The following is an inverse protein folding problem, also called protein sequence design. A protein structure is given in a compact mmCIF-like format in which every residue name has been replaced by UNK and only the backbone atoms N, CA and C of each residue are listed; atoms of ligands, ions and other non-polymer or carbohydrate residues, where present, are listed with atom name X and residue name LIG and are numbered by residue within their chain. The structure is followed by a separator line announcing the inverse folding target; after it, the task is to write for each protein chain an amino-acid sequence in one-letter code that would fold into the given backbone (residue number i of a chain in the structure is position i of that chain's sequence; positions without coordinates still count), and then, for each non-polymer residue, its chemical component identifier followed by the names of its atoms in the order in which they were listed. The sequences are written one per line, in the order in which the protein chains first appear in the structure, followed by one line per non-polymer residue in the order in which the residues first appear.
data_IF_876818173346
#
_entry.id   IF_876818173346
#
_cell.length_a   1.000
_cell.length_b   1.000
_cell.length_c   1.000
_cell.angle_alpha   90.00
_cell.angle_beta   90.00
_cell.angle_gamma   90.00
#
_symmetry.space_group_name_H-M   'P 1'
#
loop_
_entity.id
_entity.type
_entity.pdbx_description
1 polymer ?
#
# COMPACT_ATOMS: atom_id res chain seq x y z
N UNK A 1 32.85 14.95 -26.01
CA UNK A 1 31.14 14.24 -26.20
C UNK A 1 30.94 13.99 -24.77
N UNK A 2 30.10 14.80 -23.89
CA UNK A 2 30.00 14.41 -22.66
C UNK A 2 29.16 12.56 -22.42
N UNK A 3 30.25 11.56 -21.90
CA UNK A 3 29.01 11.04 -21.84
C UNK A 3 28.11 11.07 -20.70
N UNK A 4 26.74 10.73 -20.89
CA UNK A 4 25.56 10.69 -20.72
C UNK A 4 25.63 9.31 -19.62
N UNK A 5 26.53 9.36 -18.18
CA UNK A 5 26.16 8.33 -17.57
C UNK A 5 24.60 8.24 -16.85
N UNK A 6 24.09 7.20 -17.11
CA UNK A 6 23.25 6.27 -16.75
C UNK A 6 22.99 6.19 -14.98
N UNK A 7 22.82 7.00 -14.44
CA UNK A 7 23.15 6.81 -13.35
C UNK A 7 21.37 6.05 -12.87
N UNK A 8 21.64 5.03 -12.53
CA UNK A 8 20.48 3.77 -12.71
C UNK A 8 19.81 4.13 -11.32
N UNK A 9 18.85 4.78 -11.50
CA UNK A 9 17.60 4.97 -10.25
C UNK A 9 16.94 3.68 -10.20
N UNK A 10 16.66 3.19 -9.19
CA UNK A 10 15.87 1.69 -9.19
C UNK A 10 14.29 2.42 -9.12
N UNK A 11 13.52 1.75 -10.24
CA UNK A 11 12.71 2.09 -10.84
C UNK A 11 11.65 2.01 -9.15
N UNK A 12 11.03 3.32 -8.41
CA UNK A 12 9.96 3.60 -7.70
C UNK A 12 8.94 2.42 -8.04
N UNK A 13 8.63 2.06 -6.74
CA UNK A 13 7.28 0.91 -6.63
C UNK A 13 6.16 1.87 -6.28
N UNK A 14 5.45 1.66 -6.81
CA UNK A 14 3.84 1.45 -6.65
C UNK A 14 3.43 0.30 -5.78
N UNK A 15 3.35 0.79 -4.49
CA UNK A 15 2.14 -0.16 -3.42
C UNK A 15 1.31 0.35 -3.04
N UNK A 16 -0.16 -0.99 -2.74
CA UNK A 16 -1.31 -0.91 -2.23
C UNK A 16 -0.57 -1.33 -0.40
N UNK A 17 -1.21 -0.97 0.78
CA UNK A 17 -1.17 -1.97 1.91
C UNK A 17 -2.33 -2.03 2.64
N UNK A 18 -2.66 -3.35 2.50
CA UNK A 18 -4.09 -3.31 3.26
C UNK A 18 -3.86 -2.94 4.81
N UNK A 19 -5.36 -2.43 5.16
CA UNK A 19 -5.69 -2.54 6.73
C UNK A 19 -4.28 -2.30 7.69
N UNK A 20 -4.09 -3.56 8.07
CA UNK A 20 -3.32 -4.38 8.92
C UNK A 20 -1.93 -4.02 8.76
N UNK A 21 -1.32 -4.59 7.32
CA UNK A 21 -0.23 -4.12 7.05
C UNK A 21 0.01 -2.78 7.41
N UNK A 22 -0.64 -1.54 6.84
CA UNK A 22 -0.53 -0.27 7.07
C UNK A 22 0.26 -0.30 8.72
N UNK A 23 -0.73 -0.54 9.73
CA UNK A 23 -0.58 -0.32 11.02
C UNK A 23 0.21 -1.04 11.77
N UNK A 24 0.87 -2.23 10.91
CA UNK A 24 1.57 -2.60 11.40
C UNK A 24 3.30 -2.59 11.20
N UNK A 25 3.29 -1.43 10.74
CA UNK A 25 4.37 -0.49 9.64
C UNK A 25 4.34 1.01 10.24
N UNK A 26 3.51 1.76 10.46
CA UNK A 26 3.72 2.78 11.25
C UNK A 26 3.90 2.99 12.77
N UNK A 27 4.01 1.85 13.47
CA UNK A 27 4.76 1.77 14.63
C UNK A 27 6.17 1.59 14.46
N UNK A 28 6.90 2.72 15.72
CA UNK A 28 8.00 3.19 15.76
C UNK A 28 8.71 1.78 16.07
N UNK A 29 8.33 0.83 16.90
CA UNK A 29 8.74 -0.23 17.36
C UNK A 29 8.79 -1.82 16.60
N UNK A 30 7.90 -1.25 15.36
CA UNK A 30 7.92 -2.35 15.08
C UNK A 30 9.05 -3.00 13.84
N UNK A 31 9.21 -3.88 13.72
CA UNK A 31 9.85 -4.60 12.56
C UNK A 31 9.97 -4.15 11.46
N UNK A 32 8.95 -3.20 10.76
CA UNK A 32 8.31 -3.19 9.80
C UNK A 32 8.39 -1.69 9.77
N UNK A 33 8.65 -0.56 10.42
CA UNK A 33 8.57 0.42 10.07
C UNK A 33 9.59 1.05 8.80
N UNK A 34 10.51 0.47 8.68
CA UNK A 34 11.09 0.73 7.63
C UNK A 34 10.03 0.99 6.43
N UNK A 35 9.68 -0.15 6.19
CA UNK A 35 8.50 -0.06 4.74
C UNK A 35 8.08 1.40 5.07
N UNK A 36 7.22 1.64 6.22
CA UNK A 36 6.83 3.40 6.54
C UNK A 36 7.49 4.37 5.92
N UNK A 37 8.82 4.16 6.53
CA UNK A 37 10.08 5.28 6.31
C UNK A 37 9.63 5.41 4.68
N UNK A 38 10.13 3.90 3.98
CA UNK A 38 10.20 4.21 2.33
C UNK A 38 8.91 4.94 1.66
N UNK A 39 8.15 5.05 2.28
CA UNK A 39 6.96 6.36 1.52
C UNK A 39 7.46 7.35 2.01
N UNK A 40 7.77 7.58 3.28
CA UNK A 40 8.09 9.04 3.48
C UNK A 40 9.48 9.58 2.53
N UNK A 41 9.73 8.77 2.37
CA UNK A 41 11.44 9.53 1.50
C UNK A 41 11.35 9.14 0.26
N UNK A 42 10.34 8.69 -0.16
CA UNK A 42 10.05 8.18 -1.75
C UNK A 42 11.01 7.43 -2.30
N UNK A 43 11.01 6.54 -1.59
CA UNK A 43 12.12 4.85 -1.73
C UNK A 43 10.38 4.16 -2.91
N UNK A 44 9.36 4.15 -2.17
CA UNK A 44 7.87 3.48 -2.67
C UNK A 44 6.88 4.48 -2.57
N UNK A 45 5.96 4.26 -3.51
CA UNK A 45 4.87 5.31 -3.29
C UNK A 45 3.96 4.63 -2.67
N UNK A 46 2.93 5.41 -1.88
CA UNK A 46 1.61 4.52 -1.31
C UNK A 46 0.50 4.91 -2.36
N UNK A 47 0.03 4.19 -2.91
CA UNK A 47 -1.31 4.33 -3.66
C UNK A 47 -2.61 4.32 -2.34
N UNK A 48 -3.74 5.34 -2.44
CA UNK A 48 -4.88 5.30 -1.61
C UNK A 48 -6.03 5.97 -2.20
N UNK A 49 -6.83 5.35 -2.07
CA UNK A 49 -8.41 5.87 -1.97
C UNK A 49 -8.77 6.61 -1.28
N UNK A 50 -9.86 7.11 -1.06
CA UNK A 50 -11.17 7.95 -0.36
C UNK A 50 -11.32 7.00 0.83
N UNK A 51 -11.71 5.70 0.38
CA UNK A 51 -12.15 4.63 0.80
C UNK A 51 -11.25 3.92 1.53
N UNK A 52 -9.97 3.79 1.38
CA UNK A 52 -9.10 3.23 1.77
C UNK A 52 -8.58 4.03 2.93
N UNK A 53 -8.36 5.73 2.71
CA UNK A 53 -8.14 6.43 4.15
C UNK A 53 -8.88 6.37 4.73
N UNK A 54 -10.18 5.91 4.44
CA UNK A 54 -11.55 6.34 5.64
C UNK A 54 -11.13 5.30 6.79
N UNK A 55 -11.03 3.70 5.77
CA UNK A 55 -10.67 2.77 6.55
C UNK A 55 -9.63 2.54 7.81
N UNK A 56 -8.15 3.02 6.99
CA UNK A 56 -6.75 3.28 7.51
C UNK A 56 -7.81 4.18 8.93
N UNK A 57 -7.57 5.24 9.47
CA UNK A 57 -8.64 5.88 9.98
C UNK A 57 -9.52 5.52 11.27
N UNK A 58 -10.24 5.07 10.27
CA UNK A 58 -11.33 4.06 11.50
C UNK A 58 -10.54 3.15 11.76
N UNK A 59 -9.66 2.26 11.76
CA UNK A 59 -9.05 1.02 12.87
C UNK A 59 -7.79 1.81 13.36
N UNK A 60 -7.33 2.72 13.07
CA UNK A 60 -6.02 2.94 13.88
C UNK A 60 -6.58 4.21 14.76
N UNK A 61 -8.04 4.24 14.79
CA UNK A 61 -8.62 5.07 16.22
C UNK A 61 -9.10 4.21 17.17
N UNK A 62 -9.30 3.39 16.33
CA UNK A 62 -10.37 2.05 17.13
C UNK A 62 -8.90 1.54 17.88
N UNK A 63 -7.83 0.85 17.35
CA UNK A 63 -6.42 0.32 17.83
C UNK A 63 -5.53 1.49 18.68
N UNK A 64 -5.49 2.44 18.39
CA UNK A 64 -4.29 3.30 19.28
C UNK A 64 -5.54 4.34 19.59
N UNK A 65 -5.55 5.60 18.70
CA UNK A 65 -6.20 6.77 19.61
C UNK A 65 -6.56 7.74 18.16
N UNK A 66 -7.63 8.82 18.46
CA UNK A 66 -7.89 9.63 17.36
C UNK A 66 -6.99 10.13 16.60
N UNK A 67 -6.32 11.33 17.87
CA UNK A 67 -5.26 11.65 17.67
C UNK A 67 -4.07 11.11 16.95
N UNK A 68 -3.26 9.89 16.56
CA UNK A 68 -2.50 9.11 16.41
C UNK A 68 -3.03 8.82 15.36
N UNK A 69 -4.72 8.61 14.73
CA UNK A 69 -4.97 8.40 13.46
C UNK A 69 -4.78 9.49 12.56
N UNK A 70 -5.42 10.80 13.02
CA UNK A 70 -5.25 12.02 12.40
C UNK A 70 -3.77 12.17 12.21
N UNK A 71 -2.49 11.88 12.60
CA UNK A 71 -1.34 12.12 12.27
C UNK A 71 -0.98 11.22 11.19
N UNK A 72 -1.33 9.66 10.94
CA UNK A 72 -0.77 8.64 10.46
C UNK A 72 -1.35 9.35 8.67
N UNK A 73 -2.99 9.88 9.22
CA UNK A 73 -3.86 10.28 7.79
C UNK A 73 -2.93 11.88 6.95
N UNK A 74 -2.60 12.58 8.28
CA UNK A 74 -2.09 14.04 7.48
C UNK A 74 -0.62 14.20 7.36
N UNK A 75 -0.21 13.21 7.56
CA UNK A 75 1.33 12.27 6.78
C UNK A 75 1.22 12.03 5.78
N UNK A 76 0.09 10.19 5.41
CA UNK A 76 0.00 10.27 4.10
C UNK A 76 -0.75 11.61 3.33
N UNK A 77 -1.64 12.42 3.38
CA UNK A 77 -2.17 13.85 2.83
C UNK A 77 -1.40 14.38 2.28
N UNK A 78 -0.08 14.82 3.16
CA UNK A 78 0.74 16.11 2.98
C UNK A 78 2.13 15.32 2.25
N UNK A 79 2.20 14.19 2.14
CA UNK A 79 3.22 13.31 1.46
C UNK A 79 3.26 14.05 0.01
N UNK A 80 4.01 14.51 -0.75
CA UNK A 80 3.79 14.83 -2.61
C UNK A 80 4.37 13.45 -3.43
N UNK A 81 4.59 12.27 -2.57
CA UNK A 81 4.47 10.69 -3.22
C UNK A 81 3.96 9.98 -3.28
N UNK A 82 2.80 10.37 -1.97
CA UNK A 82 1.30 9.71 -2.25
C UNK A 82 0.48 9.79 -3.27
N UNK A 83 -0.50 8.81 -3.94
CA UNK A 83 -0.84 8.54 -4.62
C UNK A 83 -2.22 8.44 -4.63
N UNK A 84 -3.24 9.23 -5.44
CA UNK A 84 -4.45 9.32 -4.97
C UNK A 84 -4.88 8.80 -6.42
N UNK A 85 -5.71 7.94 -5.65
CA UNK A 85 -6.68 6.92 -7.14
C UNK A 85 -8.07 6.92 -7.43
N UNK A 86 -8.44 7.16 -8.36
CA UNK A 86 -9.81 7.25 -8.43
C UNK A 86 -10.50 6.02 -9.21
N UNK A 87 -11.42 5.28 -8.43
CA UNK A 87 -11.80 3.34 -9.09
C UNK A 87 -13.00 4.01 -9.68
N UNK A 88 -12.81 3.20 -11.19
CA UNK A 88 -13.91 3.28 -11.84
C UNK A 88 -14.57 2.15 -12.10
N UNK A 89 -13.64 1.26 -11.72
CA UNK A 89 -13.77 -0.32 -11.74
C UNK A 89 -13.88 -0.82 -10.75
N UNK A 90 -15.20 -2.23 -10.51
CA UNK A 90 -15.40 -2.94 -9.47
C UNK A 90 -15.15 -4.40 -9.80
N UNK A 91 -13.85 -4.58 -9.16
CA UNK A 91 -13.39 -5.81 -9.96
C UNK A 91 -14.33 -7.33 -9.16
N UNK A 92 -14.70 -7.16 -8.37
CA UNK A 92 -15.47 -8.14 -7.04
C UNK A 92 -14.61 -9.25 -6.86
N UNK A 93 -13.14 -9.28 -7.06
CA UNK A 93 -12.28 -10.67 -6.77
C UNK A 93 -12.33 -11.64 -6.35
N UNK A 94 -12.49 -10.56 -4.51
CA UNK A 94 -12.69 -11.21 -2.81
C UNK A 94 -13.60 -11.42 -2.66
N UNK A 95 -14.34 -12.83 -2.99
CA UNK A 95 -15.85 -12.88 -2.60
C UNK A 95 -16.10 -13.02 -0.67
N UNK A 96 -14.80 -13.51 0.08
CA UNK A 96 -15.14 -13.84 0.99
C UNK A 96 -14.69 -13.11 2.21
N UNK A 97 -14.42 -12.07 1.38
CA UNK A 97 -14.39 -10.09 2.15
C UNK A 97 -14.37 -9.25 1.38
N UNK A 98 -15.88 -8.95 0.75
CA UNK A 98 -15.77 -7.84 0.04
C UNK A 98 -15.14 -6.86 0.65
N UNK A 99 -14.93 -5.93 1.09
CA UNK A 99 -14.42 -4.85 1.91
C UNK A 99 -13.01 -4.44 1.68
N UNK A 100 -12.69 -6.25 1.49
CA UNK A 100 -10.94 -5.98 0.90
C UNK A 100 -10.80 -5.72 -0.69
N UNK A 101 -11.96 -5.52 -1.38
CA UNK A 101 -11.89 -5.69 -2.60
C UNK A 101 -11.45 -4.28 -3.50
N UNK A 102 -11.60 -3.34 -2.13
CA UNK A 102 -11.50 -1.57 -2.42
C UNK A 102 -9.56 -1.60 -2.37
N UNK A 103 -9.02 -2.49 -2.09
CA UNK A 103 -7.56 -2.41 -2.27
C UNK A 103 -6.75 -3.13 -3.62
N UNK A 104 -7.96 -4.15 -4.01
CA UNK A 104 -7.37 -4.46 -5.18
C UNK A 104 -7.99 -3.68 -6.43
N UNK A 105 -9.18 -2.81 -6.16
CA UNK A 105 -9.58 -2.32 -7.31
C UNK A 105 -8.70 -0.93 -7.29
N UNK A 106 -7.78 -0.53 -6.12
CA UNK A 106 -6.87 0.66 -6.25
C UNK A 106 -5.68 0.31 -6.93
N UNK A 107 -5.50 -1.42 -6.66
CA UNK A 107 -4.22 -1.47 -6.70
C UNK A 107 -4.30 -1.66 -8.79
N UNK A 108 -5.32 -2.45 -9.64
CA UNK A 108 -5.40 -2.23 -10.19
C UNK A 108 -5.25 -1.46 -10.97
N UNK A 109 -6.22 0.13 -10.30
CA UNK A 109 -6.18 1.13 -11.18
C UNK A 109 -4.86 1.82 -11.27
N UNK A 110 -4.08 1.89 -9.91
CA UNK A 110 -2.85 2.36 -9.78
C UNK A 110 -1.39 1.77 -10.49
N UNK A 111 -1.42 0.73 -11.28
CA UNK A 111 -0.90 -0.20 -11.73
C UNK A 111 0.45 -0.89 -11.16
N UNK A 112 -0.36 -0.98 -9.31
CA UNK A 112 0.65 -1.30 -8.23
C UNK A 112 1.42 -2.39 -8.68
N UNK A 113 2.87 -2.50 -8.56
CA UNK A 113 3.10 -3.44 -8.06
C UNK A 113 2.93 -4.77 -7.12
N UNK A 114 2.49 -4.36 -6.19
CA UNK A 114 2.20 -5.60 -5.06
C UNK A 114 0.90 -4.93 -3.93
N UNK A 115 0.56 -6.08 -3.27
CA UNK A 115 -0.92 -5.56 -2.55
C UNK A 115 0.18 -6.65 -1.32
N UNK A 116 0.89 -5.43 0.01
CA UNK A 116 1.29 -5.93 0.91
C UNK A 116 0.33 -6.54 1.90
N UNK A 117 -0.15 -7.83 1.99
CA UNK A 117 -0.61 -8.04 2.82
C UNK A 117 -0.46 -9.35 3.80
N UNK A 118 -1.00 -9.89 4.65
CA UNK A 118 -0.70 -11.21 5.41
C UNK A 118 -2.34 -11.29 5.32
N UNK A 119 -3.25 -11.14 4.27
CA UNK A 119 -5.02 -11.48 5.14
C UNK A 119 -4.90 -13.21 3.34
N UNK A 120 -5.09 -14.07 3.95
CA UNK A 120 -5.43 -15.26 3.00
C UNK A 120 -6.62 -14.92 2.02
N UNK A 121 -7.24 -13.92 2.69
CA UNK A 121 -8.46 -14.00 1.26
C UNK A 121 -7.82 -13.39 0.05
N UNK A 122 -7.14 -12.63 0.23
CA UNK A 122 -6.04 -12.11 -1.27
C UNK A 122 -5.17 -13.64 -1.91
N UNK A 123 -5.76 -14.72 -1.46
CA UNK A 123 -5.31 -15.46 -2.29
C UNK A 123 -5.74 -16.30 -3.65
N UNK A 124 -6.52 -15.82 -4.02
CA UNK A 124 -7.50 -15.74 -4.73
C UNK A 124 -6.82 -14.86 -5.83
N UNK A 125 -6.28 -14.25 -5.83
CA UNK A 125 -5.36 -12.72 -6.28
C UNK A 125 -4.75 -13.82 -7.54
N UNK A 126 -3.40 -15.10 -6.60
CA UNK A 126 -2.68 -15.77 -7.37
C UNK A 126 -3.00 -16.62 -8.52
N UNK A 127 -4.11 -16.77 -8.53
CA UNK A 127 -5.08 -17.75 -9.26
C UNK A 127 -5.88 -16.94 -10.44
N UNK A 128 -5.98 -15.39 -10.66
CA UNK A 128 -6.58 -14.95 -11.28
C UNK A 128 -5.59 -14.14 -12.50
N UNK A 129 -5.97 -14.56 -13.51
CA UNK A 129 -5.09 -14.31 -14.94
C UNK A 129 -5.23 -12.74 -15.23
N UNK A 130 -6.34 -12.10 -15.37
CA UNK A 130 -6.66 -11.19 -15.14
C UNK A 130 -7.95 -10.58 -14.35
N UNK A 131 -7.46 -8.94 -13.86
CA UNK A 131 -6.71 -8.67 -13.91
C UNK A 131 -5.43 -8.90 -13.14
N UNK A 132 -3.91 -8.91 -13.55
CA UNK A 132 -3.02 -9.62 -12.99
C UNK A 132 -2.49 -8.68 -12.11
N UNK A 133 -2.93 -9.04 -10.41
CA UNK A 133 -2.45 -8.38 -9.12
C UNK A 133 -1.28 -9.35 -8.40
N UNK A 134 0.03 -8.78 -8.14
CA UNK A 134 0.91 -9.73 -6.95
C UNK A 134 0.74 -9.57 -5.74
N UNK A 135 0.66 -10.28 -4.96
CA UNK A 135 0.27 -9.97 -3.29
C UNK A 135 1.99 -10.29 -2.53
N UNK A 136 1.80 -9.71 -1.87
CA UNK A 136 3.90 -9.84 -0.87
C UNK A 136 3.34 -9.49 0.84
N UNK A 137 3.88 -10.60 1.38
CA UNK A 137 3.83 -10.36 2.55
C UNK A 137 4.53 -9.56 2.98
N UNK A 138 4.22 -8.81 4.62
CA UNK A 138 5.12 -7.86 4.98
C UNK A 138 6.73 -8.28 4.98
N UNK A 139 7.21 -9.89 5.37
CA UNK A 139 9.04 -9.69 5.68
C UNK A 139 9.25 -9.65 4.25
N UNK A 140 8.72 -10.29 3.43
CA UNK A 140 9.00 -10.50 1.73
C UNK A 140 9.46 -8.62 1.29
N UNK A 141 8.36 -8.31 1.38
CA UNK A 141 8.22 -6.62 1.30
C UNK A 141 9.57 -5.73 1.86
N UNK A 142 9.90 -6.49 3.08
CA UNK A 142 11.44 -5.84 3.69
C UNK A 142 12.05 -6.12 3.15
N UNK A 143 12.62 -7.48 2.76
CA UNK A 143 13.75 -7.94 1.57
C UNK A 143 13.69 -7.51 0.36
N UNK A 144 12.27 -7.46 -0.47
CA UNK A 144 12.31 -6.46 -1.60
C UNK A 144 12.26 -5.03 -2.00
N UNK A 145 12.08 -4.18 -1.39
CA UNK A 145 11.47 -3.25 -1.07
C UNK A 145 11.76 -1.76 -0.41
N UNK A 146 12.36 -2.54 0.76
CA UNK A 146 13.37 -1.59 1.90
C UNK A 146 14.67 -1.79 1.66
#
# INVERSE_FOLDING_TARGET
MPFVTKTFTPDIMHLVLDTNSLIQCVSRRSRYHDLWLSFLDGRNRLCVTTEILNEYAEILERKASAEFASLVIEVILNNPQTLYINTFYHFDLIKADPDDNKFVDCAVAAQAKFIVTEDRHYEVLRHTDFPKIDIIGLDDAMKLLV
#
